data_IF_371115628921
#
_entry.id   IF_371115628921
#
_cell.length_a   1.000
_cell.length_b   1.000
_cell.length_c   1.000
_cell.angle_alpha   90.00
_cell.angle_beta   90.00
_cell.angle_gamma   90.00
#
_symmetry.space_group_name_H-M   'P 1'
#
loop_
_entity.id
_entity.type
_entity.pdbx_description
1 polymer ?
#
# COMPACT_ATOMS: atom_id res chain seq x y z
N UNK A 1 0.21 11.62 -23.30
CA UNK A 1 -1.34 12.31 -23.74
C UNK A 1 -1.76 13.45 -22.82
N UNK A 2 -1.50 13.29 -21.38
CA UNK A 2 -1.80 14.39 -20.66
C UNK A 2 -0.92 15.82 -20.98
N UNK A 3 -0.12 15.82 -21.12
CA UNK A 3 0.12 17.19 -21.61
C UNK A 3 -0.37 17.88 -23.08
N UNK A 4 -0.66 17.24 -23.79
CA UNK A 4 -1.48 17.85 -25.10
C UNK A 4 -2.84 18.09 -24.37
N UNK A 5 -3.54 17.19 -23.56
CA UNK A 5 -5.20 17.15 -23.02
C UNK A 5 -4.72 18.97 -22.67
N UNK A 6 -4.23 19.13 -21.84
CA UNK A 6 -3.56 20.64 -20.94
C UNK A 6 -3.83 21.79 -22.27
N UNK A 7 -3.07 21.65 -23.20
CA UNK A 7 -2.68 22.38 -24.35
C UNK A 7 -4.25 21.94 -25.15
N UNK A 8 -4.86 21.34 -25.39
CA UNK A 8 -6.00 20.97 -26.00
C UNK A 8 -7.26 21.94 -25.31
N UNK A 9 -7.30 22.01 -23.73
CA UNK A 9 -7.99 22.98 -22.94
C UNK A 9 -7.89 24.24 -22.63
N UNK A 10 -6.58 24.90 -23.34
CA UNK A 10 -6.18 26.00 -23.42
C UNK A 10 -5.71 26.58 -22.02
N UNK A 11 -5.64 25.63 -21.20
CA UNK A 11 -5.03 25.52 -19.64
C UNK A 11 -3.66 26.50 -19.96
N UNK A 12 -2.79 26.61 -20.81
CA UNK A 12 -1.50 26.82 -20.50
C UNK A 12 -0.67 27.60 -22.08
N UNK A 13 -0.67 29.09 -21.92
CA UNK A 13 -0.59 29.33 -23.02
C UNK A 13 0.76 28.40 -23.98
N UNK A 14 0.49 28.73 -25.28
CA UNK A 14 1.91 27.91 -26.16
C UNK A 14 2.44 28.81 -27.36
N UNK A 15 3.43 29.10 -27.41
CA UNK A 15 4.18 29.48 -28.59
C UNK A 15 4.43 29.09 -29.72
N UNK A 16 4.23 28.50 -30.83
CA UNK A 16 4.95 28.32 -31.82
C UNK A 16 6.21 28.98 -32.14
N UNK A 17 7.53 28.33 -32.20
CA UNK A 17 9.04 28.43 -32.85
C UNK A 17 9.43 27.52 -33.21
N UNK A 18 10.09 28.08 -34.71
CA UNK A 18 10.32 27.00 -35.57
C UNK A 18 9.78 25.30 -35.88
N UNK A 19 8.50 25.93 -36.38
CA UNK A 19 7.53 24.84 -36.00
C UNK A 19 7.32 23.88 -35.12
N UNK A 20 7.63 23.72 -33.85
CA UNK A 20 7.48 23.29 -32.96
C UNK A 20 6.39 23.99 -31.59
N UNK A 21 5.87 23.74 -31.14
CA UNK A 21 4.50 24.62 -30.05
C UNK A 21 5.56 23.76 -28.65
N UNK A 22 5.85 25.15 -28.44
CA UNK A 22 6.79 25.67 -27.16
C UNK A 22 5.72 25.97 -25.62
N UNK A 23 5.70 25.78 -24.61
CA UNK A 23 5.38 26.57 -23.59
C UNK A 23 6.16 27.37 -22.56
N UNK A 24 5.90 28.88 -22.77
CA UNK A 24 6.69 29.36 -22.06
C UNK A 24 7.08 28.96 -20.62
N UNK A 25 8.28 29.03 -20.00
CA UNK A 25 8.22 28.75 -18.15
C UNK A 25 7.75 29.11 -17.52
N UNK A 26 6.43 30.96 -17.86
CA UNK A 26 5.70 31.68 -16.94
C UNK A 26 4.80 30.83 -17.08
N UNK A 27 3.86 31.00 -18.19
CA UNK A 27 3.10 29.79 -18.36
C UNK A 27 2.59 28.56 -17.79
N UNK A 28 3.56 27.49 -17.82
CA UNK A 28 3.77 26.50 -17.44
C UNK A 28 3.72 26.64 -15.58
N UNK A 29 4.34 27.85 -15.02
CA UNK A 29 4.25 28.08 -13.49
C UNK A 29 2.68 28.60 -13.40
N UNK A 30 2.29 29.01 -13.89
CA UNK A 30 0.77 30.23 -13.52
C UNK A 30 0.33 29.05 -13.76
N UNK A 31 0.09 28.10 -14.90
CA UNK A 31 -1.11 27.13 -14.31
C UNK A 31 -0.42 25.96 -13.39
N UNK A 32 0.76 25.81 -13.39
CA UNK A 32 1.24 24.67 -12.00
C UNK A 32 0.62 25.58 -10.62
N UNK A 33 0.62 26.97 -10.37
CA UNK A 33 0.51 27.83 -9.04
C UNK A 33 -1.23 27.21 -8.98
N UNK A 34 -1.72 27.24 -10.10
CA UNK A 34 -3.83 27.08 -10.06
C UNK A 34 -4.11 26.06 -10.06
N UNK A 35 -3.59 24.96 -10.07
CA UNK A 35 -4.04 23.24 -9.98
C UNK A 35 -3.54 22.94 -8.47
N UNK A 36 -4.24 22.34 -8.58
CA UNK A 36 -3.37 21.13 -6.84
C UNK A 36 -3.38 19.73 -6.40
N UNK A 37 -3.50 19.48 -8.10
CA UNK A 37 -3.57 17.91 -8.23
C UNK A 37 -1.96 17.44 -8.13
N UNK A 38 -1.04 18.20 -9.43
CA UNK A 38 0.43 17.58 -9.45
C UNK A 38 1.00 18.57 -8.58
N UNK A 39 2.40 17.73 -8.51
CA UNK A 39 3.21 18.14 -6.78
C UNK A 39 4.64 17.70 -7.44
N UNK A 40 5.74 18.52 -7.23
CA UNK A 40 6.74 18.70 -6.96
C UNK A 40 7.49 17.56 -5.97
N UNK A 41 8.31 17.25 -6.14
CA UNK A 41 9.23 16.51 -5.25
C UNK A 41 9.18 17.43 -3.63
N UNK A 42 9.68 18.62 -3.76
CA UNK A 42 9.62 19.52 -2.60
C UNK A 42 8.17 19.82 -2.17
N UNK A 43 7.16 19.62 -2.30
CA UNK A 43 5.91 19.60 -2.50
C UNK A 43 5.96 18.81 -1.46
N UNK A 44 5.44 17.29 -2.29
CA UNK A 44 5.26 16.42 -1.22
C UNK A 44 6.18 16.25 -0.02
N UNK A 45 8.15 16.74 0.16
CA UNK A 45 8.18 17.02 1.14
C UNK A 45 7.73 17.85 2.08
N UNK A 46 7.16 18.60 2.02
CA UNK A 46 6.66 19.95 2.98
C UNK A 46 5.19 18.82 2.86
N UNK A 47 4.85 18.19 2.62
CA UNK A 47 2.91 17.63 2.79
C UNK A 47 3.37 16.56 3.73
N UNK A 48 4.35 15.79 3.15
CA UNK A 48 5.00 14.19 4.17
C UNK A 48 4.87 14.32 5.70
N UNK A 49 4.64 15.68 6.16
CA UNK A 49 4.43 15.03 7.86
C UNK A 49 3.57 15.15 8.17
N UNK A 50 2.25 16.00 7.34
CA UNK A 50 1.00 16.21 7.64
C UNK A 50 0.54 14.52 6.77
N UNK A 51 0.92 14.49 5.91
CA UNK A 51 0.77 12.63 5.33
C UNK A 51 0.77 11.30 6.34
N UNK A 52 1.77 11.62 6.91
CA UNK A 52 2.13 10.48 8.11
C UNK A 52 0.99 11.03 9.16
N UNK A 53 0.75 12.23 9.97
CA UNK A 53 0.20 12.96 11.14
C UNK A 53 -1.67 12.15 10.57
N UNK A 54 -1.57 11.77 9.14
CA UNK A 54 -3.10 11.68 8.55
C UNK A 54 -3.62 10.74 7.91
N UNK A 55 -4.95 9.79 8.16
CA UNK A 55 -5.21 8.68 7.34
C UNK A 55 -6.07 8.97 6.56
N UNK A 56 -5.98 8.08 5.61
CA UNK A 56 -6.94 8.31 3.99
C UNK A 56 -8.33 7.64 4.80
N UNK A 57 -9.25 7.87 3.62
CA UNK A 57 -10.31 6.95 3.90
C UNK A 57 -10.81 5.40 3.53
N UNK A 58 -9.75 5.09 2.22
CA UNK A 58 -9.03 3.77 2.36
C UNK A 58 -8.52 3.20 3.05
N UNK A 59 -7.51 3.81 3.83
CA UNK A 59 -5.93 3.64 4.94
C UNK A 59 -7.67 3.29 6.25
N UNK A 60 -8.58 3.69 6.60
CA UNK A 60 -9.34 4.25 7.75
C UNK A 60 -10.46 2.66 7.38
N UNK A 61 -10.79 2.32 6.01
CA UNK A 61 -11.49 1.19 5.66
C UNK A 61 -10.70 0.02 5.78
N UNK A 62 -9.49 0.03 5.44
CA UNK A 62 -8.72 -1.44 5.98
C UNK A 62 -8.50 -1.30 7.40
N UNK A 63 -8.12 -0.16 8.04
CA UNK A 63 -8.23 0.07 9.84
C UNK A 63 -8.72 -1.01 10.51
N UNK A 64 -10.10 -0.59 9.86
CA UNK A 64 -11.51 -1.09 10.66
C UNK A 64 -11.81 -2.71 10.29
N UNK A 65 -11.26 -2.92 8.98
CA UNK A 65 -11.66 -4.44 7.91
C UNK A 65 -13.19 -4.32 7.93
N UNK A 66 -13.36 -2.97 7.15
CA UNK A 66 -14.67 -2.90 6.52
C UNK A 66 -14.27 -2.16 4.90
N UNK A 67 -15.31 -2.16 4.42
CA UNK A 67 -15.76 -1.15 2.92
C UNK A 67 -15.63 0.48 3.09
N UNK A 68 -14.74 1.06 1.98
CA UNK A 68 -15.19 2.65 1.47
C UNK A 68 -16.75 3.07 2.01
N UNK A 69 -17.27 2.63 1.63
CA UNK A 69 -18.90 3.19 1.67
C UNK A 69 -19.29 3.08 2.68
N UNK A 70 -18.88 1.57 3.89
CA UNK A 70 -19.04 1.65 5.46
C UNK A 70 -18.35 3.25 5.93
N UNK A 71 -16.90 3.40 5.60
CA UNK A 71 -15.97 4.45 6.34
C UNK A 71 -17.06 5.90 5.82
N UNK A 72 -17.56 6.07 4.78
CA UNK A 72 -18.08 7.60 4.42
C UNK A 72 -20.06 7.54 5.57
N UNK A 73 -20.30 6.31 5.66
CA UNK A 73 -21.49 6.46 6.76
C UNK A 73 -20.85 6.38 7.96
N UNK A 74 -19.94 5.95 8.37
CA UNK A 74 -19.44 6.46 9.74
C UNK A 74 -18.69 7.67 9.77
N UNK A 75 -18.73 8.78 9.03
CA UNK A 75 -18.14 9.94 9.15
C UNK A 75 -18.99 10.83 8.82
N UNK A 76 -20.40 10.34 8.43
CA UNK A 76 -21.29 11.27 8.21
C UNK A 76 -22.49 11.04 9.21
N UNK A 77 -22.30 10.06 10.47
CA UNK A 77 -23.29 9.58 11.06
C UNK A 77 -22.95 10.64 11.94
N UNK A 78 -24.28 11.42 12.94
CA UNK A 78 -23.84 12.25 13.89
C UNK A 78 -23.49 12.01 14.96
N UNK A 79 -23.80 10.61 15.32
CA UNK A 79 -23.35 9.76 16.85
C UNK A 79 -21.52 9.84 16.63
N UNK A 80 -20.72 9.94 15.50
CA UNK A 80 -19.72 9.31 15.06
C UNK A 80 -18.79 10.80 14.46
N UNK A 81 -19.49 11.91 14.11
CA UNK A 81 -18.95 12.67 13.13
C UNK A 81 -18.16 13.69 13.76
N UNK A 82 -18.50 13.85 15.11
CA UNK A 82 -18.00 14.89 15.81
C UNK A 82 -16.49 14.31 15.88
N UNK A 83 -16.04 13.40 16.48
CA UNK A 83 -14.80 12.61 16.62
C UNK A 83 -13.65 12.70 15.41
N UNK A 84 -14.41 13.22 14.23
CA UNK A 84 -13.36 13.12 13.45
C UNK A 84 -13.11 14.65 13.16
N UNK A 85 -11.36 15.03 12.59
CA UNK A 85 -10.74 15.99 12.43
C UNK A 85 -10.31 15.33 10.88
N UNK A 86 -10.69 16.80 10.07
CA UNK A 86 -10.87 16.66 8.62
C UNK A 86 -9.48 17.31 7.81
N UNK A 87 -8.81 16.92 6.93
CA UNK A 87 -7.63 17.87 6.51
C UNK A 87 -7.53 17.74 4.95
N UNK A 88 -7.58 18.18 4.19
CA UNK A 88 -6.81 18.22 2.42
C UNK A 88 -5.63 18.71 2.79
N UNK A 89 -4.79 17.91 1.82
CA UNK A 89 -3.67 17.81 1.37
C UNK A 89 -3.73 17.06 -0.27
N UNK A 90 -3.65 18.12 -1.12
CA UNK A 90 -3.48 17.57 -2.25
C UNK A 90 -4.74 17.37 -2.96
N UNK A 91 -5.16 17.89 -2.75
CA UNK A 91 -7.30 17.41 -2.75
C UNK A 91 -7.92 16.58 -2.26
N UNK A 92 -7.21 15.71 -1.57
CA UNK A 92 -7.39 14.31 -0.87
C UNK A 92 -8.07 14.81 0.45
N UNK A 93 -9.35 14.65 0.90
CA UNK A 93 -9.66 14.45 2.42
C UNK A 93 -9.06 13.58 2.93
N UNK A 94 -8.25 13.75 3.89
CA UNK A 94 -8.01 12.81 4.84
C UNK A 94 -8.13 13.12 6.55
N UNK A 95 -8.22 11.97 7.58
CA UNK A 95 -8.86 12.20 9.20
C UNK A 95 -7.23 12.43 9.82
N UNK A 96 -7.51 12.96 10.62
CA UNK A 96 -6.02 13.14 11.61
C UNK A 96 -5.86 11.74 12.63
N UNK A 97 -4.74 10.85 12.71
CA UNK A 97 -4.63 9.82 13.17
C UNK A 97 -5.09 10.31 14.53
N UNK A 98 -4.61 11.26 15.72
CA UNK A 98 -5.73 11.78 16.45
C UNK A 98 -6.85 11.13 16.96
N UNK A 99 -7.75 12.38 15.85
CA UNK A 99 -9.28 12.20 15.58
C UNK A 99 -9.64 10.71 15.69
N UNK A 100 -9.01 10.05 14.52
CA UNK A 100 -9.18 8.80 14.66
C UNK A 100 -9.25 7.71 15.87
N UNK A 101 -8.08 7.70 16.51
CA UNK A 101 -8.17 7.17 17.95
C UNK A 101 -9.14 7.85 18.79
N UNK A 102 -9.42 8.91 19.09
CA UNK A 102 -10.81 9.54 19.53
C UNK A 102 -11.75 9.00 19.72
N UNK A 103 -12.19 8.23 18.43
CA UNK A 103 -13.16 7.40 17.50
C UNK A 103 -13.04 6.43 18.02
N UNK A 104 -11.98 5.58 18.14
CA UNK A 104 -11.50 3.96 18.87
C UNK A 104 -11.70 3.95 20.18
N UNK A 105 -11.42 4.99 21.08
CA UNK A 105 -11.44 5.26 22.23
C UNK A 105 -13.02 5.59 22.94
N UNK A 106 -13.63 6.47 21.81
CA UNK A 106 -15.01 7.06 22.28
C UNK A 106 -16.31 6.25 21.91
N UNK A 107 -16.46 5.32 21.60
CA UNK A 107 -17.20 4.17 21.19
C UNK A 107 -16.83 2.18 21.24
N UNK A 108 -17.64 1.81 21.02
CA UNK A 108 -17.53 0.18 21.38
C UNK A 108 -17.80 -0.35 20.10
N UNK A 109 -18.55 -0.02 19.00
CA UNK A 109 -19.02 -0.75 18.01
C UNK A 109 -17.85 -0.71 17.09
N UNK A 110 -16.91 0.06 16.62
CA UNK A 110 -15.84 -0.09 15.83
C UNK A 110 -14.40 -0.49 15.97
N UNK A 111 -13.92 -1.68 16.16
CA UNK A 111 -12.21 -2.22 16.67
C UNK A 111 -11.39 -1.94 15.08
N UNK A 112 -10.25 -2.15 15.39
CA UNK A 112 -9.65 -2.22 14.62
C UNK A 112 -9.75 -3.56 14.09
N UNK A 113 -8.95 -3.88 12.99
CA UNK A 113 -9.40 -5.19 12.27
C UNK A 113 -8.20 -6.47 13.30
N UNK A 114 -8.66 -7.28 13.74
CA UNK A 114 -7.21 -8.23 14.08
C UNK A 114 -6.23 -8.83 13.39
N UNK A 115 -6.52 -8.48 12.02
CA UNK A 115 -5.65 -8.42 11.26
C UNK A 115 -4.97 -7.67 10.85
N UNK A 116 -4.80 -6.31 11.29
CA UNK A 116 -3.74 -5.04 11.87
C UNK A 116 -3.26 -5.18 13.35
N UNK A 117 -3.53 -6.15 14.05
CA UNK A 117 -2.51 -5.98 15.50
C UNK A 117 -1.24 -7.37 14.89
N UNK A 118 -0.96 -7.13 14.00
CA UNK A 118 0.43 -7.86 13.38
C UNK A 118 1.35 -6.92 13.42
N UNK A 119 2.24 -7.28 14.40
CA UNK A 119 3.24 -5.95 14.40
C UNK A 119 4.48 -6.70 12.76
N UNK A 120 4.69 -7.77 12.78
CA UNK A 120 5.33 -8.30 11.25
C UNK A 120 4.94 -7.77 10.16
N UNK A 121 3.33 -7.91 9.45
CA UNK A 121 2.31 -7.02 8.81
C UNK A 121 3.09 -5.97 8.52
N UNK A 122 3.09 -5.06 9.62
CA UNK A 122 3.41 -3.44 10.05
C UNK A 122 5.00 -3.06 9.63
N UNK A 123 5.97 -4.44 9.84
CA UNK A 123 7.56 -4.22 9.28
C UNK A 123 7.54 -5.21 7.83
N UNK A 124 6.21 -5.71 7.55
CA UNK A 124 6.50 -6.21 5.91
C UNK A 124 7.03 -5.20 4.71
N UNK A 125 7.85 -4.88 4.50
CA UNK A 125 8.47 -4.21 3.45
C UNK A 125 7.79 -4.63 2.12
N UNK A 126 7.28 -5.56 1.67
CA UNK A 126 6.93 -6.32 0.13
C UNK A 126 5.41 -6.12 0.64
N UNK A 127 4.78 -5.12 0.13
CA UNK A 127 3.38 -4.53 0.70
C UNK A 127 1.79 -5.36 -0.20
N UNK A 128 2.62 -6.29 -1.40
CA UNK A 128 2.08 -7.48 -1.88
C UNK A 128 1.76 -8.97 -1.24
N UNK A 129 2.91 -9.20 -0.83
CA UNK A 129 2.82 -10.16 0.93
C UNK A 129 2.31 -9.47 2.04
N UNK A 130 2.44 -8.60 2.34
CA UNK A 130 1.39 -8.10 3.42
C UNK A 130 0.22 -8.15 2.85
N UNK A 131 -0.46 -8.10 1.59
CA UNK A 131 -1.79 -7.74 1.31
C UNK A 131 -1.78 -9.23 1.33
N UNK A 132 -1.30 -10.14 1.11
CA UNK A 132 -1.23 -11.59 0.94
C UNK A 132 -1.96 -12.27 2.57
N UNK A 133 -1.03 -12.16 3.21
CA UNK A 133 -1.43 -12.50 4.33
C UNK A 133 -2.24 -11.64 5.11
N UNK A 134 -2.87 -10.83 4.91
CA UNK A 134 -4.23 -9.70 5.90
C UNK A 134 -4.82 -10.64 4.84
N UNK A 135 -5.51 -11.04 3.86
CA UNK A 135 -6.53 -11.70 2.73
C UNK A 135 -6.80 -13.23 3.65
N UNK A 136 -5.54 -13.90 3.75
CA UNK A 136 -5.60 -15.03 4.41
C UNK A 136 -5.60 -15.14 5.80
N UNK A 137 -5.34 -14.30 6.74
CA UNK A 137 -6.04 -14.22 7.88
C UNK A 137 -7.24 -13.83 8.27
N UNK A 138 -8.30 -13.03 7.22
CA UNK A 138 -9.27 -12.86 7.34
C UNK A 138 -10.58 -13.56 6.75
N UNK A 139 -9.61 -14.57 5.63
CA UNK A 139 -10.26 -15.94 5.20
C UNK A 139 -10.14 -16.69 6.39
N UNK A 140 -9.48 -17.12 7.49
CA UNK A 140 -8.93 -17.93 7.58
C UNK A 140 -9.62 -17.89 9.73
N UNK A 141 -9.10 -16.62 10.11
CA UNK A 141 -8.62 -16.51 11.21
C UNK A 141 -7.66 -16.59 11.92
N UNK A 142 -6.96 -17.16 11.15
CA UNK A 142 -5.95 -18.21 12.09
C UNK A 142 -4.34 -17.61 11.78
N UNK A 143 -3.92 -16.95 13.08
CA UNK A 143 -2.23 -16.71 12.43
C UNK A 143 -1.88 -17.75 12.42
N UNK A 144 -0.90 -18.48 13.14
CA UNK A 144 -0.52 -19.68 12.33
C UNK A 144 -0.76 -20.34 11.32
N UNK A 145 -1.41 -20.16 10.29
CA UNK A 145 -1.75 -20.17 8.78
C UNK A 145 -0.60 -19.39 8.02
N UNK A 146 -0.30 -17.98 8.53
CA UNK A 146 1.01 -17.22 8.00
C UNK A 146 2.02 -17.44 8.27
N UNK A 147 3.35 -17.11 7.54
CA UNK A 147 4.43 -16.65 7.98
C UNK A 147 4.79 -15.51 8.59
N UNK A 148 5.85 -15.59 8.74
CA UNK A 148 6.36 -13.92 9.76
C UNK A 148 7.65 -13.45 8.99
N UNK A 149 8.07 -12.45 9.35
CA UNK A 149 9.40 -11.92 8.77
C UNK A 149 10.64 -12.59 8.43
N UNK A 150 10.82 -13.66 9.27
CA UNK A 150 12.10 -14.70 9.27
C UNK A 150 11.70 -15.94 8.32
N UNK A 151 10.34 -16.08 8.50
CA UNK A 151 10.00 -17.63 7.69
C UNK A 151 8.87 -17.28 6.68
N UNK A 152 8.43 -17.83 5.51
CA UNK A 152 7.61 -18.21 5.07
C UNK A 152 6.44 -19.37 4.87
N UNK A 153 5.54 -19.26 4.89
CA UNK A 153 4.54 -20.55 3.98
C UNK A 153 5.41 -20.83 2.92
N UNK A 154 4.39 -21.78 2.87
CA UNK A 154 4.87 -22.78 1.24
C UNK A 154 3.76 -21.84 0.02
N UNK A 155 2.70 -21.60 0.71
CA UNK A 155 2.02 -20.47 0.01
C UNK A 155 2.34 -19.25 -0.49
N UNK A 156 2.72 -18.82 0.83
CA UNK A 156 3.83 -17.32 0.31
C UNK A 156 4.46 -17.54 -0.19
N UNK A 157 5.70 -18.94 -0.05
CA UNK A 157 6.82 -18.70 -1.52
C UNK A 157 6.20 -18.89 -2.76
N UNK A 158 5.17 -20.05 -2.57
CA UNK A 158 4.33 -19.67 -4.08
C UNK A 158 3.75 -18.50 -4.56
N UNK A 159 3.00 -17.56 -4.22
CA UNK A 159 3.06 -16.57 -4.67
C UNK A 159 3.99 -15.61 -4.55
N UNK A 160 4.78 -15.76 -3.87
CA UNK A 160 6.01 -14.78 -4.25
C UNK A 160 6.29 -15.18 -5.45
N UNK A 161 7.23 -16.51 -5.62
CA UNK A 161 8.09 -17.01 -7.27
C UNK A 161 6.42 -17.16 -8.19
N UNK A 162 5.40 -16.84 -8.20
CA UNK A 162 4.20 -16.95 -9.08
C UNK A 162 4.39 -18.30 -9.80
N UNK A 163 4.73 -19.26 -9.00
CA UNK A 163 4.76 -20.87 -9.51
C UNK A 163 3.79 -21.05 -8.75
N UNK A 164 3.24 -22.87 -8.65
CA UNK A 164 2.72 -23.37 -7.78
C UNK A 164 3.15 -24.05 -6.81
N UNK A 165 2.76 -24.10 -5.91
CA UNK A 165 3.05 -24.96 -4.39
C UNK A 165 3.63 -26.04 -4.84
N UNK A 166 3.22 -27.44 -5.92
CA UNK A 166 4.23 -28.21 -6.11
C UNK A 166 5.22 -27.84 -6.31
N UNK A 167 5.71 -27.00 -7.25
CA UNK A 167 6.65 -26.16 -7.64
C UNK A 167 7.76 -25.89 -6.54
N UNK A 168 7.34 -25.60 -5.59
CA UNK A 168 8.02 -25.52 -4.52
C UNK A 168 8.47 -26.07 -3.80
N UNK A 169 7.68 -27.52 -3.74
CA UNK A 169 7.84 -28.92 -2.74
C UNK A 169 9.05 -29.37 -3.84
N UNK A 170 9.04 -29.06 -4.96
CA UNK A 170 9.78 -29.74 -5.71
C UNK A 170 11.28 -29.10 -5.17
N UNK A 171 11.27 -27.58 -5.18
CA UNK A 171 12.41 -27.31 -5.09
C UNK A 171 13.09 -27.53 -3.67
N UNK A 172 12.24 -27.54 -2.47
CA UNK A 172 12.50 -28.15 -1.14
C UNK A 172 13.05 -29.37 -1.20
N UNK A 173 12.36 -30.09 -2.15
CA UNK A 173 13.32 -31.92 -1.95
C UNK A 173 14.43 -31.30 -2.26
N UNK A 174 14.78 -30.44 -3.61
CA UNK A 174 16.27 -30.87 -4.01
C UNK A 174 16.87 -29.61 -2.97
N UNK A 175 16.36 -29.59 -1.73
CA UNK A 175 17.21 -28.74 -0.90
C UNK A 175 18.14 -27.45 -1.79
N UNK A 176 17.12 -26.54 -1.97
CA UNK A 176 17.37 -25.22 -2.53
C UNK A 176 17.55 -24.12 -1.68
N UNK A 177 16.74 -24.52 -0.26
CA UNK A 177 16.59 -23.55 0.85
C UNK A 177 16.11 -23.95 1.72
N UNK A 178 16.24 -23.66 2.80
CA UNK A 178 15.99 -24.56 4.20
C UNK A 178 14.77 -24.49 4.67
N UNK A 179 14.27 -25.89 4.90
CA UNK A 179 12.61 -26.35 4.85
C UNK A 179 13.21 -26.51 6.82
N UNK A 180 12.18 -25.65 7.68
CA UNK A 180 12.01 -26.22 9.34
C UNK A 180 10.91 -26.81 9.35
N UNK A 181 10.72 -27.97 10.44
CA UNK A 181 9.25 -27.97 11.02
C UNK A 181 9.06 -27.61 12.43
N UNK A 182 7.65 -26.95 12.90
CA UNK A 182 7.70 -25.83 13.42
C UNK A 182 6.14 -26.47 14.24
N UNK A 183 6.29 -27.73 15.12
CA UNK A 183 5.20 -28.17 15.47
C UNK A 183 4.77 -29.23 14.13
N UNK A 184 3.55 -29.31 14.26
CA UNK A 184 2.58 -30.03 12.62
C UNK A 184 2.97 -28.76 11.70
N UNK A 185 3.79 -27.67 11.50
CA UNK A 185 3.44 -26.72 10.66
C UNK A 185 5.08 -26.98 9.64
N UNK A 186 4.96 -26.89 8.85
CA UNK A 186 6.43 -26.92 7.73
C UNK A 186 6.59 -25.08 7.65
N UNK A 187 7.55 -24.73 7.39
CA UNK A 187 8.20 -22.97 7.08
C UNK A 187 9.51 -23.37 6.19
N UNK A 188 9.92 -21.90 5.40
CA UNK A 188 10.83 -21.84 4.72
C UNK A 188 11.66 -20.78 5.31
N UNK A 189 12.77 -20.83 5.11
CA UNK A 189 14.16 -19.50 6.10
C UNK A 189 13.61 -18.44 4.54
N UNK A 190 13.30 -17.67 5.20
CA UNK A 190 13.11 -16.31 4.24
C UNK A 190 14.41 -15.76 3.40
N UNK A 191 14.95 -15.31 4.32
CA UNK A 191 16.35 -14.63 3.53
C UNK A 191 17.37 -16.03 2.54
N UNK A 192 16.96 -17.01 3.19
CA UNK A 192 17.80 -18.24 2.22
C UNK A 192 16.97 -18.25 1.01
N UNK A 193 15.24 -18.14 0.87
CA UNK A 193 14.43 -18.09 -0.34
C UNK A 193 14.83 -17.44 -1.21
N UNK A 194 14.72 -16.28 -0.81
CA UNK A 194 15.09 -14.78 -1.57
C UNK A 194 16.13 -14.76 -2.13
N UNK A 195 17.15 -15.12 -1.34
CA UNK A 195 18.58 -15.39 -2.08
C UNK A 195 18.71 -16.09 -3.15
N UNK A 196 18.00 -17.46 -3.12
CA UNK A 196 18.01 -18.31 -4.08
C UNK A 196 17.02 -17.81 -5.33
N UNK A 197 16.02 -16.69 -4.69
CA UNK A 197 15.18 -16.62 -6.08
C UNK A 197 15.78 -15.37 -6.96
N UNK A 198 16.40 -14.93 -6.33
CA UNK A 198 17.69 -13.96 -6.93
C UNK A 198 18.16 -14.55 -7.93
N UNK A 199 19.08 -15.28 -7.64
CA UNK A 199 20.30 -16.67 -8.44
C UNK A 199 19.33 -17.08 -9.59
N UNK A 200 18.24 -17.46 -9.00
CA UNK A 200 17.90 -18.17 -10.50
C UNK A 200 17.20 -17.30 -11.57
N UNK A 201 16.69 -16.22 -11.26
CA UNK A 201 16.10 -15.07 -11.92
C UNK A 201 17.64 -14.92 -12.54
N UNK A 202 18.65 -14.24 -12.10
CA UNK A 202 19.96 -14.02 -13.06
C UNK A 202 19.96 -14.93 -14.01
N UNK A 203 20.22 -16.04 -13.35
CA UNK A 203 20.63 -17.18 -14.41
C UNK A 203 19.60 -17.94 -15.63
N UNK A 204 18.08 -17.19 -15.10
CA UNK A 204 17.30 -16.90 -16.53
C UNK A 204 17.10 -15.73 -17.25
N UNK A 205 17.93 -14.66 -17.17
CA UNK A 205 18.20 -13.79 -17.71
C UNK A 205 19.00 -13.79 -18.81
N UNK A 206 19.99 -14.54 -18.43
CA UNK A 206 21.41 -14.83 -19.17
C UNK A 206 21.55 -15.78 -20.19
N UNK A 207 20.23 -16.60 -20.45
CA UNK A 207 19.64 -17.29 -21.38
C UNK A 207 18.45 -16.80 -22.31
#
# INVERSE_FOLDING_TARGET
YLVYDLLKKNQMEAVIVDYWKRIPKESFQNWYKSQSRYRTKEDRKKDALLEDATITMPEMAQLLGTTRSAVYTILDNPKYSHFFEFIVIAEKKRITKESFRKFLEGQDRYKLDPSNDYEELAQEQNIALANFRRKKLSQTGIRGSNGNIKYLTFDEASYLAKVSRSMINKWADKGKFTVIKVGSRVRIRRDEFEDWMEQRDLERSMQ
#
